data_IF_966696319262
#
_entry.id   IF_966696319262
#
_cell.length_a   1.000
_cell.length_b   1.000
_cell.length_c   1.000
_cell.angle_alpha   90.00
_cell.angle_beta   90.00
_cell.angle_gamma   90.00
#
_symmetry.space_group_name_H-M   'P 1'
#
loop_
_entity.id
_entity.type
_entity.pdbx_description
1 polymer ?
#
# COMPACT_ATOMS: atom_id res chain seq x y z
N UNK A 1 13.99 7.13 -5.89
CA UNK A 1 12.38 7.75 -5.66
C UNK A 1 11.70 6.59 -5.01
N UNK A 2 10.61 7.28 -3.78
CA UNK A 2 9.61 6.31 -3.62
C UNK A 2 8.58 6.06 -4.58
N UNK A 3 8.30 5.19 -4.91
CA UNK A 3 7.20 4.36 -5.79
C UNK A 3 5.89 5.10 -4.92
N UNK A 4 5.08 5.94 -5.67
CA UNK A 4 3.80 6.09 -5.33
C UNK A 4 2.72 4.88 -5.64
N UNK A 5 2.17 4.67 -4.29
CA UNK A 5 1.40 3.52 -4.53
C UNK A 5 -0.15 3.95 -3.91
N UNK A 6 -0.94 3.25 -5.12
CA UNK A 6 -2.36 3.53 -4.67
C UNK A 6 -3.54 1.89 -4.15
N UNK A 7 -4.25 2.09 -2.91
CA UNK A 7 -5.03 1.27 -2.56
C UNK A 7 -6.34 0.85 -3.11
N UNK A 8 -7.02 0.01 -3.27
CA UNK A 8 -8.36 -0.23 -3.12
C UNK A 8 -8.70 -1.63 -2.28
N UNK A 9 -9.75 -1.53 -1.83
CA UNK A 9 -10.36 -2.50 -0.69
C UNK A 9 -11.78 -2.59 -1.25
N UNK A 10 -12.36 -3.71 -0.69
CA UNK A 10 -14.11 -3.94 -1.51
C UNK A 10 -14.77 -4.19 -0.56
N UNK A 11 -16.14 -3.94 -0.39
CA UNK A 11 -16.85 -4.53 0.62
C UNK A 11 -18.30 -5.13 -0.59
N UNK A 12 -18.08 -6.03 0.02
CA UNK A 12 -19.45 -7.18 -0.69
C UNK A 12 -20.93 -7.41 0.46
N UNK A 13 -21.93 -6.63 -0.15
CA UNK A 13 -23.29 -7.11 1.02
C UNK A 13 -22.60 -6.80 2.46
N UNK A 14 -22.37 -5.20 2.46
CA UNK A 14 -21.36 -4.60 3.83
C UNK A 14 -20.35 -5.24 4.60
N UNK A 15 -20.02 -6.45 3.78
CA UNK A 15 -18.54 -6.90 4.22
C UNK A 15 -17.44 -7.06 3.90
N UNK A 16 -16.34 -6.74 4.86
CA UNK A 16 -14.91 -6.69 4.04
C UNK A 16 -14.77 -8.22 3.39
N UNK A 17 -14.44 -7.81 1.79
CA UNK A 17 -13.84 -8.67 1.26
C UNK A 17 -12.38 -8.48 0.60
N UNK A 18 -11.79 -9.31 1.47
CA UNK A 18 -10.24 -8.88 1.55
C UNK A 18 -9.74 -9.74 0.38
N UNK A 19 -10.15 -10.66 -0.88
CA UNK A 19 -9.95 -11.56 -1.72
C UNK A 19 -10.17 -10.48 -2.83
N UNK A 20 -10.77 -9.37 -2.75
CA UNK A 20 -10.72 -8.39 -4.12
C UNK A 20 -9.85 -7.00 -3.45
N UNK A 21 -9.12 -6.79 -2.64
CA UNK A 21 -8.50 -5.97 -2.01
C UNK A 21 -7.07 -5.99 -3.66
N UNK A 22 -6.63 -4.79 -3.74
CA UNK A 22 -5.96 -4.55 -4.99
C UNK A 22 -4.43 -3.47 -4.20
N UNK A 23 -3.67 -3.29 -4.65
CA UNK A 23 -2.63 -2.86 -4.46
C UNK A 23 -1.89 -2.01 -6.10
N UNK A 24 -1.73 -0.93 -6.21
CA UNK A 24 -1.60 -0.43 -8.02
C UNK A 24 -0.13 0.58 -7.62
N UNK A 25 1.06 -0.18 -8.31
CA UNK A 25 1.73 0.67 -8.17
C UNK A 25 1.63 1.69 -9.20
N UNK A 26 1.73 2.94 -9.26
CA UNK A 26 1.92 4.15 -10.13
C UNK A 26 2.53 4.37 -10.99
N UNK A 27 2.28 4.09 -12.06
CA UNK A 27 3.62 3.85 -13.47
C UNK A 27 3.50 5.16 -14.75
N UNK A 28 2.61 6.19 -14.20
CA UNK A 28 2.30 7.43 -15.44
C UNK A 28 3.24 8.78 -15.00
N UNK A 29 2.37 8.46 -13.79
CA UNK A 29 2.19 10.07 -12.88
C UNK A 29 3.96 10.10 -12.32
N UNK A 30 4.57 11.23 -12.38
CA UNK A 30 5.94 11.51 -11.44
C UNK A 30 5.61 12.66 -10.11
N UNK A 31 6.13 12.05 -9.67
CA UNK A 31 5.97 13.04 -8.41
C UNK A 31 4.24 13.24 -7.70
N UNK A 32 3.92 14.20 -6.77
CA UNK A 32 2.93 13.97 -5.77
C UNK A 32 1.85 14.67 -6.64
N UNK A 33 1.30 13.75 -7.16
CA UNK A 33 -0.17 14.20 -7.76
C UNK A 33 -1.45 12.97 -7.79
N UNK A 34 -1.83 13.18 -5.94
CA UNK A 34 -2.77 12.50 -6.08
C UNK A 34 -4.18 12.37 -7.05
N UNK A 35 -4.53 13.23 -7.53
CA UNK A 35 -5.97 13.75 -8.84
C UNK A 35 -5.49 12.19 -9.50
N UNK A 36 -4.17 12.60 -10.17
CA UNK A 36 -3.49 11.89 -11.78
C UNK A 36 -3.70 9.87 -11.31
N UNK A 37 -2.86 10.09 -9.96
CA UNK A 37 -2.72 8.83 -9.48
C UNK A 37 -4.12 7.91 -9.16
N UNK A 38 -5.06 8.74 -8.52
CA UNK A 38 -6.40 8.01 -8.46
C UNK A 38 -7.52 7.85 -10.01
N UNK A 39 -7.21 8.50 -11.06
CA UNK A 39 -7.07 8.49 -12.20
C UNK A 39 -6.79 7.11 -12.84
N UNK A 40 -5.65 6.88 -12.87
CA UNK A 40 -4.45 5.84 -13.04
C UNK A 40 -5.15 4.44 -12.58
N UNK A 41 -5.35 4.69 -11.33
CA UNK A 41 -6.18 3.55 -11.04
C UNK A 41 -7.41 2.92 -11.50
N UNK A 42 -7.89 3.92 -11.31
CA UNK A 42 -9.35 4.15 -11.79
C UNK A 42 -9.10 3.13 -13.34
N UNK A 43 -8.90 4.24 -14.29
CA UNK A 43 -8.64 3.29 -15.60
C UNK A 43 -8.07 2.65 -15.68
N UNK A 44 -7.34 1.13 -14.89
CA UNK A 44 -6.56 0.18 -14.71
C UNK A 44 -7.56 -0.69 -14.20
N UNK A 45 -8.72 -0.68 -13.49
CA UNK A 45 -9.22 -1.17 -12.85
C UNK A 45 -10.36 -1.74 -13.70
N UNK A 46 -11.06 -0.33 -14.82
CA UNK A 46 -12.30 -0.63 -15.18
C UNK A 46 -11.79 -1.35 -16.15
N UNK A 47 -10.97 -1.41 -16.96
CA UNK A 47 -10.03 -3.02 -17.74
C UNK A 47 -9.76 -4.19 -17.58
N UNK A 48 -10.23 -4.47 -16.18
CA UNK A 48 -10.09 -6.03 -15.54
C UNK A 48 -11.37 -6.27 -14.96
N UNK A 49 -12.86 -5.52 -15.98
CA UNK A 49 -13.72 -5.70 -15.79
C UNK A 49 -14.45 -5.57 -14.28
N UNK A 50 -15.92 -6.52 -14.26
CA UNK A 50 -16.43 -6.67 -12.95
C UNK A 50 -16.58 -5.52 -11.92
N UNK A 51 -17.16 -4.54 -12.65
CA UNK A 51 -17.25 -3.26 -11.57
C UNK A 51 -18.44 -3.05 -10.74
N UNK A 52 -17.97 -2.10 -9.62
CA UNK A 52 -18.45 -1.82 -8.51
C UNK A 52 -19.99 -1.25 -8.57
N UNK A 53 -20.92 -1.58 -7.56
CA UNK A 53 -21.97 -0.55 -7.72
C UNK A 53 -21.87 0.60 -7.34
N UNK A 54 -20.81 0.49 -6.77
CA UNK A 54 -20.78 2.23 -5.90
C UNK A 54 -19.28 2.24 -5.60
N UNK A 55 -18.64 3.58 -5.95
CA UNK A 55 -16.89 4.25 -6.17
C UNK A 55 -17.34 4.91 -4.46
N UNK A 56 -16.19 4.89 -3.36
CA UNK A 56 -15.83 5.91 -2.54
C UNK A 56 -14.54 5.91 -2.70
N UNK A 57 -14.34 6.92 -2.92
CA UNK A 57 -12.94 7.89 -2.36
C UNK A 57 -11.99 8.26 -0.87
N UNK A 58 -11.37 8.16 -0.25
CA UNK A 58 -10.57 8.52 0.50
C UNK A 58 -10.17 9.74 0.54
N UNK A 59 -10.52 10.86 -0.11
CA UNK A 59 -10.81 12.27 -0.38
C UNK A 59 -11.88 13.39 -0.56
N UNK A 60 -11.72 14.29 -0.91
CA UNK A 60 -12.41 15.47 -1.47
C UNK A 60 -12.96 15.65 -2.84
N UNK A 61 -13.49 17.33 -3.09
CA UNK A 61 -14.48 17.22 -4.24
C UNK A 61 -13.33 16.89 -5.60
N UNK A 62 -11.99 17.34 -5.25
CA UNK A 62 -10.88 17.75 -6.24
C UNK A 62 -10.91 16.19 -6.44
N UNK A 63 -10.55 15.21 -5.68
CA UNK A 63 -10.39 13.81 -6.39
C UNK A 63 -11.44 13.12 -7.04
N UNK A 64 -12.67 13.42 -6.46
CA UNK A 64 -13.71 13.08 -7.00
C UNK A 64 -14.42 13.77 -8.33
N UNK A 65 -13.71 14.89 -8.80
CA UNK A 65 -13.68 15.40 -10.30
C UNK A 65 -12.52 14.44 -11.14
N UNK A 66 -11.73 14.12 -10.51
CA UNK A 66 -10.38 13.76 -11.48
C UNK A 66 -11.17 12.09 -12.01
N UNK A 67 -11.37 11.51 -10.82
CA UNK A 67 -12.44 10.23 -10.77
C UNK A 67 -13.17 10.55 -12.09
N UNK A 68 -14.05 11.10 -11.68
CA UNK A 68 -15.46 11.57 -12.60
C UNK A 68 -15.11 11.22 -13.89
N UNK A 69 -14.41 12.27 -14.39
CA UNK A 69 -13.86 12.57 -15.79
C UNK A 69 -13.24 11.12 -16.12
N UNK A 70 -12.66 10.04 -15.54
CA UNK A 70 -12.26 9.04 -16.19
C UNK A 70 -13.20 8.00 -16.20
N UNK A 71 -14.70 8.14 -15.11
CA UNK A 71 -15.81 7.37 -15.44
C UNK A 71 -16.68 7.71 -16.70
N UNK A 72 -16.70 9.12 -16.94
CA UNK A 72 -17.52 9.86 -18.01
C UNK A 72 -16.21 9.55 -19.42
N UNK A 73 -15.28 9.58 -19.86
CA UNK A 73 -14.88 9.31 -20.34
C UNK A 73 -14.71 7.72 -21.47
N UNK A 74 -15.25 6.75 -20.11
CA UNK A 74 -15.51 5.48 -20.19
C UNK A 74 -17.12 4.89 -21.05
N UNK A 75 -17.38 6.24 -20.28
CA UNK A 75 -19.24 5.64 -20.61
C UNK A 75 -19.67 5.23 -19.36
N UNK A 76 -18.94 4.83 -18.32
CA UNK A 76 -19.94 3.94 -17.40
C UNK A 76 -20.21 5.00 -16.19
N UNK A 77 -21.93 4.88 -16.13
CA UNK A 77 -22.13 4.84 -14.72
C UNK A 77 -22.56 3.84 -13.27
N UNK A 78 -21.16 4.80 -12.69
CA UNK A 78 -21.82 4.06 -11.93
C UNK A 78 -21.65 5.11 -10.21
N UNK A 79 -22.25 5.25 -9.57
CA UNK A 79 -22.20 6.08 -8.51
C UNK A 79 -20.55 6.73 -7.63
N UNK A 80 -20.29 7.61 -7.55
CA UNK A 80 -19.28 8.08 -7.17
C UNK A 80 -19.40 9.24 -5.96
N UNK A 81 -18.49 8.54 -4.94
CA UNK A 81 -18.69 9.59 -3.86
C UNK A 81 -17.42 9.82 -3.30
N UNK A 82 -16.66 10.73 -2.70
CA UNK A 82 -15.45 10.96 -1.65
C UNK A 82 -15.94 10.99 -0.12
N UNK A 83 -15.27 10.38 0.51
CA UNK A 83 -15.36 10.29 1.64
C UNK A 83 -14.50 11.43 2.26
N UNK A 84 -14.77 12.30 2.80
CA UNK A 84 -13.96 13.83 3.13
C UNK A 84 -13.96 13.93 4.72
N UNK A 85 -12.55 14.51 4.96
CA UNK A 85 -12.48 14.62 6.81
C UNK A 85 -13.16 15.63 7.21
N UNK A 86 -12.64 16.07 8.37
CA UNK A 86 -12.72 17.36 9.70
C UNK A 86 -11.25 17.49 9.50
N UNK A 87 -11.26 18.86 10.53
CA UNK A 87 -9.49 19.39 10.50
C UNK A 87 -8.78 17.96 11.76
N UNK A 88 -9.22 17.65 11.91
CA UNK A 88 -8.83 16.66 12.93
C UNK A 88 -8.77 15.09 12.68
N UNK A 89 -9.07 15.12 10.78
CA UNK A 89 -8.84 14.35 10.16
C UNK A 89 -9.95 12.58 10.48
N UNK A 90 -10.76 13.31 11.12
CA UNK A 90 -11.99 12.02 11.21
C UNK A 90 -12.95 11.96 9.59
N UNK A 91 -13.40 11.48 9.49
CA UNK A 91 -14.61 11.11 8.38
C UNK A 91 -15.78 12.03 9.17
N UNK A 92 -16.04 13.05 8.15
CA UNK A 92 -16.92 14.40 8.46
C UNK A 92 -18.46 14.19 7.37
N UNK A 93 -18.15 13.06 6.06
CA UNK A 93 -19.25 13.20 5.13
C UNK A 93 -19.17 12.49 3.56
N UNK A 94 -19.97 12.57 3.20
CA UNK A 94 -19.74 12.23 1.38
C UNK A 94 -19.91 13.35 1.03
N UNK A 95 -19.05 13.54 -0.73
CA UNK A 95 -19.29 14.47 -1.18
C UNK A 95 -19.13 13.79 -2.62
N UNK A 96 -20.01 14.23 -3.71
CA UNK A 96 -19.68 14.38 -5.15
C UNK A 96 -19.66 15.98 -6.17
N UNK A 97 -19.51 15.84 -7.16
CA UNK A 97 -19.85 16.81 -7.70
C UNK A 97 -20.98 18.07 -7.64
N UNK A 98 -22.03 17.51 -7.01
CA UNK A 98 -23.49 17.98 -6.99
C UNK A 98 -23.75 18.80 -5.44
N UNK A 99 -23.18 17.70 -4.59
CA UNK A 99 -23.77 17.98 -3.23
C UNK A 99 -22.48 17.63 -2.40
N UNK A 100 -22.78 18.08 -1.06
CA UNK A 100 -21.99 18.12 -0.06
C UNK A 100 -23.05 17.23 1.37
N UNK A 101 -23.01 16.10 1.81
CA UNK A 101 -23.64 15.15 3.03
C UNK A 101 -22.78 15.71 4.45
N UNK A 102 -22.87 16.05 5.04
CA UNK A 102 -22.49 15.91 6.42
C UNK A 102 -23.18 14.88 7.14
N UNK A 103 -22.62 13.61 7.31
CA UNK A 103 -22.78 12.69 8.21
C UNK A 103 -23.59 12.50 9.98
N UNK A 104 -24.21 12.38 10.09
CA UNK A 104 -24.64 12.30 12.06
C UNK A 104 -24.16 11.24 12.64
N UNK A 105 -22.93 11.57 13.21
CA UNK A 105 -22.13 10.51 14.07
C UNK A 105 -22.72 9.71 14.82
N UNK A 106 -23.95 9.87 15.09
CA UNK A 106 -24.82 8.81 16.03
C UNK A 106 -25.25 7.88 14.77
N UNK A 107 -25.47 7.68 13.72
CA UNK A 107 -26.25 6.86 12.73
C UNK A 107 -25.37 5.32 12.35
N UNK A 108 -26.04 4.86 11.73
CA UNK A 108 -25.00 3.71 11.54
C UNK A 108 -24.49 3.64 10.33
N UNK A 109 -25.01 4.28 9.60
CA UNK A 109 -24.52 4.99 8.25
C UNK A 109 -23.11 5.76 8.47
N UNK A 110 -23.35 6.72 9.17
CA UNK A 110 -21.59 7.25 9.59
C UNK A 110 -20.82 6.07 10.01
N UNK A 111 -21.09 5.22 10.82
CA UNK A 111 -20.22 4.27 11.55
C UNK A 111 -19.72 2.91 10.37
N UNK A 112 -20.56 3.05 9.33
CA UNK A 112 -20.48 2.62 8.04
C UNK A 112 -19.31 2.91 7.07
N UNK A 113 -19.48 3.83 6.79
CA UNK A 113 -18.64 4.93 6.09
C UNK A 113 -17.33 5.48 6.59
N UNK A 114 -17.42 5.52 8.36
CA UNK A 114 -16.11 5.67 8.96
C UNK A 114 -14.93 4.54 8.69
N UNK A 115 -15.86 3.45 8.95
CA UNK A 115 -15.28 2.11 9.39
C UNK A 115 -14.78 1.82 7.65
N UNK A 116 -14.75 2.30 6.38
CA UNK A 116 -14.47 1.84 5.32
C UNK A 116 -13.50 2.77 4.71
N UNK A 117 -13.50 3.92 5.73
CA UNK A 117 -12.47 5.19 5.40
C UNK A 117 -10.98 4.36 5.91
N UNK A 118 -11.40 3.82 7.00
CA UNK A 118 -10.57 3.38 8.42
C UNK A 118 -9.96 2.16 7.57
N UNK A 119 -10.62 1.41 6.73
CA UNK A 119 -10.18 0.08 6.35
C UNK A 119 -8.90 0.64 4.80
N UNK A 120 -9.41 1.42 3.97
CA UNK A 120 -8.56 1.83 3.24
C UNK A 120 -7.20 2.58 3.48
N UNK A 121 -7.77 3.25 4.56
CA UNK A 121 -6.40 3.98 5.18
C UNK A 121 -4.89 3.18 5.97
N UNK A 122 -5.83 2.22 6.51
CA UNK A 122 -5.13 0.76 7.18
C UNK A 122 -4.21 -0.19 6.31
N UNK A 123 -5.18 -0.16 5.29
CA UNK A 123 -4.70 -1.24 4.45
C UNK A 123 -3.33 -0.48 3.78
N UNK A 124 -3.64 1.05 3.30
CA UNK A 124 -2.74 1.80 2.66
C UNK A 124 -1.47 2.11 3.80
N UNK A 125 -1.42 2.21 5.01
CA UNK A 125 -0.34 1.93 5.90
C UNK A 125 0.29 0.69 5.91
N UNK A 126 -0.36 -0.30 5.78
CA UNK A 126 0.46 -1.81 6.31
C UNK A 126 1.59 -1.69 5.12
N UNK A 127 0.61 -1.23 3.71
CA UNK A 127 1.64 -1.65 2.44
C UNK A 127 3.41 -0.76 2.39
N UNK A 128 2.84 0.45 2.54
CA UNK A 128 3.75 1.27 3.01
C UNK A 128 4.82 0.87 3.96
N UNK A 129 4.76 0.30 5.34
CA UNK A 129 5.45 -0.04 6.24
C UNK A 129 6.17 -1.27 5.41
N UNK A 130 5.23 -2.09 5.47
CA UNK A 130 6.13 -3.10 4.27
C UNK A 130 7.26 -3.13 3.34
N UNK A 131 6.64 -2.02 2.89
CA UNK A 131 7.92 -1.21 1.67
C UNK A 131 9.10 -1.08 1.93
N UNK A 132 8.50 -0.07 3.21
CA UNK A 132 10.10 0.40 3.55
C UNK A 132 10.97 -0.73 4.54
N UNK A 133 10.12 -1.59 4.90
CA UNK A 133 10.66 -2.29 5.70
C UNK A 133 11.74 -3.30 4.51
N UNK A 134 11.47 -3.48 3.45
CA UNK A 134 11.85 -4.14 2.23
C UNK A 134 12.79 -2.88 1.83
N UNK A 135 13.09 -2.16 1.89
CA UNK A 135 13.93 -1.06 1.29
C UNK A 135 15.02 -0.92 2.44
N UNK A 136 14.73 -1.32 3.78
CA UNK A 136 15.76 -1.04 4.61
C UNK A 136 16.56 -2.28 4.60
N UNK A 137 15.81 -3.23 4.61
CA UNK A 137 16.37 -4.69 4.40
C UNK A 137 17.04 -5.07 3.00
N UNK A 138 17.12 -4.26 1.78
CA UNK A 138 17.64 -4.78 0.95
C UNK A 138 19.15 -3.53 0.85
N UNK A 139 18.90 -2.34 1.56
CA UNK A 139 20.07 -1.08 1.75
C UNK A 139 20.87 -2.02 2.33
N UNK A 140 20.55 -2.27 3.92
CA UNK A 140 21.73 -3.17 4.77
C UNK A 140 22.52 -4.29 4.12
N UNK A 141 22.02 -5.02 4.25
CA UNK A 141 22.79 -6.29 3.06
C UNK A 141 23.57 -5.92 2.28
N UNK A 142 22.94 -4.95 1.39
CA UNK A 142 23.51 -4.11 -0.24
C UNK A 142 25.28 -4.09 0.64
N UNK A 143 25.38 -3.14 1.97
CA UNK A 143 26.52 -2.79 2.42
C UNK A 143 27.69 -3.25 2.85
N UNK A 144 27.05 -5.02 2.67
CA UNK A 144 27.72 -5.94 3.27
C UNK A 144 28.77 -6.66 1.84
N UNK A 145 30.03 -6.37 2.18
CA UNK A 145 30.77 -6.87 1.14
C UNK A 145 30.84 -8.70 1.06
N UNK A 146 30.67 -8.82 -0.48
CA UNK A 146 30.22 -10.34 -0.69
C UNK A 146 29.18 -10.91 -0.81
N UNK A 147 28.02 -9.69 -0.74
CA UNK A 147 26.77 -10.24 -0.31
C UNK A 147 25.94 -9.23 -1.91
N UNK A 148 25.66 -10.25 -3.23
CA UNK A 148 25.15 -10.10 -3.56
C UNK A 148 23.80 -10.79 -4.02
N UNK A 149 23.44 -10.24 -5.01
CA UNK A 149 21.66 -9.98 -5.08
C UNK A 149 21.09 -11.55 -5.16
N UNK A 150 22.20 -12.86 -5.59
CA UNK A 150 21.78 -14.11 -5.04
C UNK A 150 21.77 -14.78 -3.38
N UNK A 151 23.06 -13.81 -3.37
CA UNK A 151 23.12 -14.21 -1.31
C UNK A 151 21.69 -13.54 -0.88
N UNK A 152 22.00 -12.77 -1.01
CA UNK A 152 20.82 -11.71 -0.54
C UNK A 152 19.55 -12.45 -0.50
N UNK A 153 19.18 -12.81 -1.46
CA UNK A 153 17.78 -13.41 -1.63
C UNK A 153 17.96 -14.65 -0.92
N UNK A 154 19.01 -15.65 -0.96
CA UNK A 154 19.09 -17.30 -0.38
C UNK A 154 18.83 -16.15 1.50
N UNK A 155 19.78 -15.53 2.21
CA UNK A 155 19.60 -14.91 3.62
C UNK A 155 18.30 -14.66 4.05
N UNK A 156 17.34 -13.99 3.16
CA UNK A 156 16.12 -13.61 3.44
C UNK A 156 15.28 -14.29 2.94
N UNK A 157 15.50 -15.43 2.16
CA UNK A 157 14.40 -16.55 2.06
C UNK A 157 14.29 -17.66 3.09
N UNK A 158 15.78 -18.29 4.21
CA UNK A 158 15.84 -18.46 5.25
C UNK A 158 15.96 -17.54 6.61
N UNK A 159 15.67 -16.64 6.52
CA UNK A 159 15.80 -16.61 8.26
C UNK A 159 14.58 -15.55 7.79
N UNK A 160 14.10 -14.99 6.77
CA UNK A 160 12.94 -14.07 6.95
C UNK A 160 12.94 -12.67 7.21
N UNK A 161 13.87 -12.25 7.45
CA UNK A 161 14.52 -11.01 8.02
C UNK A 161 15.41 -10.70 8.26
N UNK A 162 15.65 -9.32 8.55
CA UNK A 162 17.07 -8.78 8.75
C UNK A 162 17.34 -9.13 10.37
N UNK A 163 16.40 -9.11 11.55
CA UNK A 163 16.70 -9.17 12.80
C UNK A 163 17.25 -10.79 12.87
N UNK A 164 16.87 -11.79 12.27
CA UNK A 164 16.41 -12.93 12.42
C UNK A 164 18.28 -13.55 11.88
N UNK A 165 19.05 -12.03 10.80
CA UNK A 165 19.73 -12.75 10.41
C UNK A 165 21.00 -12.01 11.42
N UNK A 166 20.97 -10.92 11.39
CA UNK A 166 21.61 -10.31 12.60
C UNK A 166 21.86 -10.93 13.87
N UNK A 167 20.59 -11.97 14.31
CA UNK A 167 20.77 -12.62 15.82
C UNK A 167 21.15 -14.22 15.02
N UNK A 168 21.82 -14.30 14.21
CA UNK A 168 22.14 -16.11 13.90
C UNK A 168 23.56 -15.97 14.02
N UNK A 169 23.79 -17.50 14.31
CA UNK A 169 25.38 -18.16 14.92
C UNK A 169 26.05 -17.87 13.19
N UNK A 170 27.17 -18.05 13.53
CA UNK A 170 27.59 -18.30 11.97
C UNK A 170 27.67 -19.74 11.81
N UNK A 171 27.19 -20.45 12.56
CA UNK A 171 26.56 -21.79 11.94
C UNK A 171 25.43 -22.08 10.96
N UNK A 172 24.51 -20.74 11.84
CA UNK A 172 23.24 -21.30 10.72
C UNK A 172 23.46 -20.49 9.63
N UNK A 173 24.43 -19.37 9.33
CA UNK A 173 24.86 -18.32 8.54
C UNK A 173 25.35 -19.55 7.30
N UNK A 174 26.70 -20.42 7.36
CA UNK A 174 26.81 -21.48 6.69
C UNK A 174 25.55 -22.21 6.36
N UNK A 175 24.36 -22.96 6.28
CA UNK A 175 23.42 -23.38 6.30
C UNK A 175 22.91 -23.04 5.04
N UNK A 176 23.13 -21.28 4.76
CA UNK A 176 22.15 -20.73 3.71
C UNK A 176 22.68 -21.18 2.32
N UNK A 177 22.49 -21.72 1.37
CA UNK A 177 22.07 -21.70 0.21
C UNK A 177 23.46 -20.64 -0.29
N UNK A 178 24.46 -20.67 -1.04
CA UNK A 178 25.58 -19.61 -1.98
C UNK A 178 26.40 -18.74 -1.02
N UNK A 179 25.98 -19.54 0.47
CA UNK A 179 26.91 -18.54 1.67
C UNK A 179 28.25 -19.15 1.99
N UNK A 180 29.12 -18.99 1.64
CA UNK A 180 30.34 -19.54 1.55
C UNK A 180 31.01 -18.93 3.51
N UNK A 181 31.98 -19.60 3.92
CA UNK A 181 33.21 -19.16 5.63
C UNK A 181 33.21 -17.37 5.27
N UNK A 182 33.91 -16.78 4.56
CA UNK A 182 33.83 -15.65 3.60
C UNK A 182 32.46 -14.90 4.19
N UNK A 183 31.77 -15.00 3.38
CA UNK A 183 30.67 -14.29 3.39
C UNK A 183 29.90 -14.64 4.62
N UNK A 184 29.52 -15.56 5.50
CA UNK A 184 29.76 -15.59 6.86
C UNK A 184 30.23 -14.80 7.74
N UNK A 185 31.23 -15.10 7.64
CA UNK A 185 32.37 -14.04 8.42
C UNK A 185 32.00 -12.37 8.33
N UNK A 186 31.80 -11.61 6.66
CA UNK A 186 31.08 -10.80 6.76
C UNK A 186 29.88 -10.02 7.17
N UNK A 187 29.27 -11.17 7.03
CA UNK A 187 27.68 -11.28 7.62
C UNK A 187 27.93 -10.62 9.41
N UNK A 188 28.58 -11.84 9.86
CA UNK A 188 28.50 -11.79 11.24
C UNK A 188 29.51 -10.66 11.83
N UNK A 189 30.20 -10.04 11.53
CA UNK A 189 31.61 -8.85 11.95
C UNK A 189 30.39 -7.57 11.72
N UNK A 190 30.03 -7.61 10.11
CA UNK A 190 29.21 -6.24 9.91
C UNK A 190 27.95 -6.46 11.53
N UNK A 191 27.20 -7.34 11.73
CA UNK A 191 26.50 -6.74 12.70
C UNK A 191 26.77 -6.75 14.52
N UNK A 192 27.98 -7.44 14.47
CA UNK A 192 28.53 -7.44 15.79
C UNK A 192 29.43 -6.28 16.01
N UNK A 193 29.77 -5.48 15.03
CA UNK A 193 30.92 -4.10 15.02
C UNK A 193 29.59 -2.97 15.31
N UNK A 194 28.29 -3.11 15.06
CA UNK A 194 27.47 -2.24 15.59
C UNK A 194 26.60 -2.49 17.17
N UNK A 195 27.03 -2.94 18.01
CA UNK A 195 27.24 -3.46 19.35
C UNK A 195 28.39 -2.75 19.71
#
# INVERSE_FOLDING_TARGET
GVDSIGTMVVFTNGKKDRKEYRRFKIKTIVGPDDYGSMAEILSRRIKHGNLPNLILLDGGKGQVSAVQNVLDENNIQIPLWGMFKDDKHRTKGLVNKSQEIVLDKTTNLYRFVASIQEEVHNYAITYHRSLRKKSLTKSVLDDIPGIGETRKKNLLSHFKSIDSIKAATFEELLEVESINKTAAENIYNYFKSEE
#
